data_IF_330761846479
#
_entry.id   IF_330761846479
#
_cell.length_a   1.000
_cell.length_b   1.000
_cell.length_c   1.000
_cell.angle_alpha   90.00
_cell.angle_beta   90.00
_cell.angle_gamma   90.00
#
_symmetry.space_group_name_H-M   'P 1'
#
loop_
_entity.id
_entity.type
_entity.pdbx_description
1 polymer ?
#
# COMPACT_ATOMS: atom_id res chain seq x y z
N UNK A 1 40.15 76.26 7.32
CA UNK A 1 38.83 75.93 7.28
C UNK A 1 38.15 76.16 5.97
N UNK A 2 37.15 75.62 5.44
CA UNK A 2 36.14 76.56 4.51
C UNK A 2 36.73 76.36 2.99
N UNK A 3 35.63 75.51 2.12
CA UNK A 3 35.45 75.89 1.20
C UNK A 3 35.94 77.09 -0.04
N UNK A 4 35.20 76.29 -1.15
CA UNK A 4 35.44 77.52 -2.60
C UNK A 4 35.79 76.71 -3.68
N UNK A 5 34.58 76.49 -4.11
CA UNK A 5 34.70 76.12 -5.86
C UNK A 5 35.55 77.24 -7.08
N UNK A 6 36.21 76.15 -7.87
CA UNK A 6 36.92 77.31 -8.92
C UNK A 6 36.85 76.27 -10.50
N UNK A 7 36.71 77.23 -11.53
CA UNK A 7 35.92 76.71 -12.72
C UNK A 7 36.27 76.03 -13.69
N UNK A 8 36.07 75.71 -15.03
CA UNK A 8 35.73 75.67 -16.02
C UNK A 8 37.23 75.80 -17.47
N UNK A 9 37.26 75.02 -17.74
CA UNK A 9 37.99 75.13 -19.17
C UNK A 9 38.67 74.02 -20.33
N UNK A 10 38.54 74.12 -21.62
CA UNK A 10 39.91 73.73 -22.55
C UNK A 10 39.37 72.25 -23.01
N UNK A 11 39.00 71.33 -23.73
CA UNK A 11 39.55 70.75 -24.84
C UNK A 11 40.78 70.64 -25.28
N UNK A 12 41.66 69.34 -25.35
CA UNK A 12 42.47 69.33 -26.86
C UNK A 12 42.48 67.92 -26.96
N UNK A 13 42.14 67.59 -28.28
CA UNK A 13 42.48 66.72 -29.17
C UNK A 13 43.87 65.90 -29.65
N UNK A 14 44.41 65.21 -29.81
CA UNK A 14 45.13 64.60 -30.75
C UNK A 14 46.51 64.24 -30.67
N UNK A 15 47.24 63.06 -30.63
CA UNK A 15 48.49 62.70 -30.86
C UNK A 15 49.15 62.19 -30.17
N UNK A 16 49.38 60.73 -30.66
CA UNK A 16 50.99 59.76 -30.28
C UNK A 16 50.50 58.16 -30.64
N UNK A 17 51.16 57.74 -31.67
CA UNK A 17 51.30 56.21 -32.60
C UNK A 17 51.84 55.47 -31.57
N UNK A 18 51.62 54.34 -30.92
CA UNK A 18 52.39 53.55 -30.45
C UNK A 18 51.90 51.95 -31.10
N UNK A 19 52.48 50.65 -31.03
CA UNK A 19 52.40 50.05 -32.51
C UNK A 19 50.80 48.93 -31.72
N UNK A 20 50.37 48.38 -33.04
CA UNK A 20 49.55 47.05 -33.42
C UNK A 20 49.82 45.92 -32.55
N UNK A 21 48.88 45.14 -31.56
CA UNK A 21 49.10 44.14 -31.77
C UNK A 21 47.61 43.07 -32.16
N UNK A 22 48.13 42.34 -32.72
CA UNK A 22 46.94 41.71 -33.60
C UNK A 22 45.66 40.86 -32.91
N UNK A 23 44.87 41.44 -33.14
CA UNK A 23 43.68 40.62 -32.40
C UNK A 23 43.79 39.03 -32.83
N UNK A 24 43.41 38.22 -32.00
CA UNK A 24 43.26 36.87 -31.79
C UNK A 24 41.73 36.72 -31.93
N UNK A 25 41.25 37.29 -33.62
CA UNK A 25 40.36 36.35 -33.90
C UNK A 25 39.86 35.52 -33.04
N UNK A 26 38.71 34.98 -32.81
CA UNK A 26 38.33 33.75 -32.52
C UNK A 26 38.28 32.79 -33.68
N UNK A 27 38.72 31.42 -33.88
CA UNK A 27 38.62 30.92 -34.92
C UNK A 27 37.70 30.22 -35.72
N UNK A 28 37.45 31.06 -36.85
CA UNK A 28 36.43 30.38 -37.43
C UNK A 28 36.30 29.10 -37.68
N UNK A 29 35.40 28.00 -37.06
CA UNK A 29 34.90 27.16 -36.66
C UNK A 29 34.68 26.62 -37.99
N UNK A 30 35.00 25.75 -39.21
CA UNK A 30 34.11 24.71 -40.29
C UNK A 30 32.45 24.60 -39.51
N UNK A 31 31.69 24.63 -40.80
CA UNK A 31 30.50 24.05 -40.48
C UNK A 31 30.01 22.47 -40.00
N UNK A 32 31.39 22.24 -40.46
CA UNK A 32 31.98 20.34 -39.53
C UNK A 32 31.36 20.31 -38.59
N UNK A 33 33.01 21.32 -37.90
CA UNK A 33 33.12 21.37 -36.60
C UNK A 33 31.89 21.46 -35.51
N UNK A 34 31.23 22.90 -36.05
CA UNK A 34 29.93 23.34 -35.44
C UNK A 34 29.00 22.59 -35.16
N UNK A 35 28.83 21.54 -36.01
CA UNK A 35 27.66 20.18 -36.85
C UNK A 35 28.38 19.40 -34.88
N UNK A 36 29.82 18.51 -35.07
CA UNK A 36 30.14 17.82 -34.48
C UNK A 36 29.81 18.24 -32.78
N UNK A 37 30.55 19.63 -32.60
CA UNK A 37 30.33 19.84 -31.28
C UNK A 37 29.25 20.20 -30.46
N UNK A 38 27.92 21.05 -31.69
CA UNK A 38 26.73 20.45 -31.14
C UNK A 38 26.09 19.34 -31.06
N UNK A 39 26.50 17.98 -31.72
CA UNK A 39 25.94 17.09 -31.38
C UNK A 39 26.74 16.54 -30.63
N UNK A 40 27.79 16.51 -29.84
CA UNK A 40 28.70 15.91 -28.18
C UNK A 40 27.52 16.33 -27.20
N UNK A 41 27.61 18.09 -27.58
CA UNK A 41 26.91 18.81 -26.27
C UNK A 41 25.53 18.45 -26.08
N UNK A 42 24.89 17.56 -27.37
CA UNK A 42 23.03 17.25 -27.20
C UNK A 42 23.26 15.96 -26.28
N UNK A 43 24.13 15.10 -27.48
CA UNK A 43 24.94 13.64 -26.72
C UNK A 43 25.19 13.44 -24.90
N UNK A 44 25.92 14.29 -24.67
CA UNK A 44 26.38 14.80 -23.34
C UNK A 44 25.35 15.64 -22.17
N UNK A 45 24.18 16.13 -22.73
CA UNK A 45 23.11 16.76 -22.44
C UNK A 45 22.06 15.41 -22.36
N UNK A 46 21.67 14.49 -22.95
CA UNK A 46 20.95 13.01 -23.13
C UNK A 46 21.59 12.51 -21.75
N UNK A 47 22.85 11.88 -21.84
CA UNK A 47 23.56 11.19 -21.53
C UNK A 47 23.40 11.45 -19.46
N UNK A 48 23.41 12.90 -19.44
CA UNK A 48 23.19 13.58 -17.92
C UNK A 48 21.71 13.56 -17.40
N UNK A 49 20.58 13.60 -18.47
CA UNK A 49 19.44 13.60 -18.04
C UNK A 49 19.10 12.26 -17.75
N UNK A 50 19.28 11.06 -19.06
CA UNK A 50 19.10 10.02 -18.41
C UNK A 50 19.96 9.32 -17.31
N UNK A 51 21.32 9.69 -16.84
CA UNK A 51 21.56 9.33 -15.58
C UNK A 51 20.84 10.02 -14.18
N UNK A 52 20.51 11.32 -14.46
CA UNK A 52 19.59 12.22 -13.53
C UNK A 52 17.78 11.08 -13.34
N UNK A 53 17.79 10.82 -14.57
CA UNK A 53 15.87 9.95 -14.33
C UNK A 53 16.68 8.49 -13.87
N UNK A 54 17.70 7.99 -14.14
CA UNK A 54 18.10 6.81 -13.68
C UNK A 54 18.24 6.81 -11.55
N UNK A 55 19.07 7.95 -11.22
CA UNK A 55 19.26 8.21 -9.90
C UNK A 55 18.00 8.54 -9.88
N UNK A 56 16.91 9.32 -10.29
CA UNK A 56 15.86 9.68 -9.12
C UNK A 56 15.14 8.77 -9.12
N UNK A 57 15.08 7.63 -10.41
CA UNK A 57 14.14 6.18 -10.30
C UNK A 57 14.71 5.46 -8.96
N UNK A 58 15.98 5.35 -9.09
CA UNK A 58 16.85 4.41 -7.95
C UNK A 58 16.23 5.05 -6.46
N UNK A 59 16.59 6.07 -6.45
CA UNK A 59 16.21 7.59 -5.28
C UNK A 59 14.40 6.89 -4.73
N UNK A 60 13.76 6.72 -5.89
CA UNK A 60 12.09 7.02 -5.37
C UNK A 60 12.03 5.15 -5.39
N UNK A 61 12.82 3.92 -5.67
CA UNK A 61 12.56 2.78 -5.09
C UNK A 61 13.28 2.86 -3.54
N UNK A 62 14.09 3.03 -3.65
CA UNK A 62 14.79 3.38 -2.51
C UNK A 62 13.87 3.58 -1.16
N UNK A 63 13.59 4.80 -1.25
CA UNK A 63 12.70 5.42 -0.51
C UNK A 63 11.30 4.48 -0.30
N UNK A 64 10.23 4.26 -1.19
CA UNK A 64 9.51 3.47 -1.69
C UNK A 64 9.59 2.16 -0.82
N UNK A 65 10.31 1.37 -0.97
CA UNK A 65 10.37 0.14 -0.16
C UNK A 65 10.63 0.34 1.44
N UNK A 66 11.39 1.42 1.47
CA UNK A 66 11.62 1.61 3.11
C UNK A 66 10.26 2.04 4.07
N UNK A 67 9.45 2.74 2.93
CA UNK A 67 8.67 3.50 3.73
C UNK A 67 7.16 2.24 3.58
N UNK A 68 7.28 1.70 2.56
CA UNK A 68 6.29 0.05 3.00
C UNK A 68 6.18 -0.53 3.90
N UNK A 69 7.86 -1.16 4.35
CA UNK A 69 7.78 -1.85 5.43
C UNK A 69 7.30 -1.44 6.59
N UNK A 70 7.68 -0.36 6.56
CA UNK A 70 7.69 0.40 8.08
C UNK A 70 5.67 0.84 7.75
N UNK A 71 5.50 1.20 6.49
CA UNK A 71 4.21 1.46 6.86
C UNK A 71 3.12 0.63 7.36
N UNK A 72 3.53 -0.65 6.61
CA UNK A 72 2.83 -2.05 7.15
C UNK A 72 2.75 -2.33 8.55
N UNK A 73 4.06 -2.02 9.16
CA UNK A 73 4.30 -2.33 11.14
C UNK A 73 3.71 -0.98 11.42
N UNK A 74 3.63 0.19 11.12
CA UNK A 74 3.05 1.17 11.80
C UNK A 74 1.23 0.94 11.89
N UNK A 75 0.46 0.56 10.88
CA UNK A 75 -0.87 0.15 10.65
C UNK A 75 -0.98 -0.91 11.55
N UNK A 76 -0.40 -2.21 11.49
CA UNK A 76 -0.36 -3.12 12.53
C UNK A 76 -0.67 -2.93 13.65
N UNK A 77 0.69 -1.60 14.01
CA UNK A 77 0.81 -1.27 15.59
C UNK A 77 -0.75 -0.60 16.02
N UNK A 78 -0.74 0.80 15.06
CA UNK A 78 -2.01 1.26 15.48
C UNK A 78 -3.40 0.56 15.10
N UNK A 79 -3.83 -0.39 14.64
CA UNK A 79 -4.66 -1.02 14.52
C UNK A 79 -4.48 -2.18 16.12
N UNK A 80 -3.85 -2.85 16.40
CA UNK A 80 -3.08 -3.46 17.80
C UNK A 80 -3.52 -2.51 18.71
N UNK A 81 -3.24 -1.17 18.92
CA UNK A 81 -3.29 -0.57 19.77
C UNK A 81 -4.80 0.34 20.41
N UNK A 82 -5.18 0.18 19.19
CA UNK A 82 -6.71 0.91 18.83
C UNK A 82 -8.31 -0.32 19.86
N UNK A 83 -7.36 -1.19 18.92
CA UNK A 83 -7.96 -2.71 19.84
C UNK A 83 -7.87 -2.97 20.99
N UNK A 84 -6.64 -2.70 21.53
CA UNK A 84 -6.49 -3.30 22.66
C UNK A 84 -7.30 -1.29 23.50
N UNK A 85 -6.94 -0.29 23.19
CA UNK A 85 -7.44 0.55 24.12
C UNK A 85 -8.82 0.84 23.84
N UNK A 86 -9.81 0.22 22.82
CA UNK A 86 -11.26 -0.07 23.07
C UNK A 86 -11.77 -1.03 23.81
N UNK A 87 -11.05 -1.94 24.50
CA UNK A 87 -11.09 -2.99 24.99
C UNK A 87 -11.05 -2.67 26.85
N UNK A 88 -10.19 -1.86 27.08
CA UNK A 88 -9.77 -1.54 28.03
C UNK A 88 -10.86 -0.33 28.80
N UNK A 89 -10.67 -0.90 30.25
CA UNK A 89 -11.53 -0.26 31.25
C UNK A 89 -10.91 0.77 32.36
N UNK A 90 -10.69 1.73 31.90
CA UNK A 90 -9.68 2.47 32.68
C UNK A 90 -10.28 3.11 34.49
N UNK A 91 -11.74 3.03 34.12
CA UNK A 91 -12.26 3.02 35.80
C UNK A 91 -11.99 1.98 37.30
N UNK A 92 -11.17 0.85 36.28
CA UNK A 92 -10.91 -0.33 37.32
C UNK A 92 -9.52 -0.27 37.87
N UNK A 93 -8.99 -0.53 39.27
CA UNK A 93 -7.96 -0.54 39.09
C UNK A 93 -7.46 -1.79 38.80
N UNK A 94 -6.26 -1.90 38.01
CA UNK A 94 -5.63 -3.24 37.84
C UNK A 94 -5.25 -4.23 38.62
N UNK A 95 -4.58 -3.12 39.84
CA UNK A 95 -3.88 -4.33 41.07
C UNK A 95 -4.83 -4.82 41.83
N UNK A 96 -6.21 -4.41 41.40
CA UNK A 96 -7.26 -5.13 42.23
C UNK A 96 -8.10 -6.51 41.16
N UNK A 97 -8.41 -5.75 39.87
CA UNK A 97 -9.24 -6.88 39.00
C UNK A 97 -8.41 -6.47 37.88
N UNK A 98 -7.25 -7.18 37.45
CA UNK A 98 -7.07 -6.93 35.93
C UNK A 98 -8.14 -7.39 34.87
N UNK A 99 -8.45 -8.26 34.92
CA UNK A 99 -9.24 -8.86 33.98
C UNK A 99 -10.74 -8.18 33.44
N UNK A 100 -11.55 -7.60 34.90
CA UNK A 100 -12.28 -5.98 34.09
C UNK A 100 -11.81 -5.04 34.05
N UNK A 101 -10.44 -4.57 33.96
CA UNK A 101 -9.56 -3.45 33.31
C UNK A 101 -9.26 -3.72 32.16
N UNK A 102 -8.60 -4.56 31.53
CA UNK A 102 -8.52 -5.50 30.32
C UNK A 102 -9.98 -5.89 29.25
N UNK A 103 -10.69 -6.01 29.80
CA UNK A 103 -11.85 -6.59 29.04
C UNK A 103 -13.14 -6.35 29.52
N UNK A 104 -13.39 -4.97 30.32
CA UNK A 104 -14.32 -4.40 30.42
C UNK A 104 -14.74 -3.57 29.85
N UNK A 105 -14.27 -3.11 28.85
CA UNK A 105 -15.09 -1.85 27.49
C UNK A 105 -15.31 -3.32 26.58
N UNK A 106 -14.61 -4.70 26.25
CA UNK A 106 -15.39 -5.56 25.39
C UNK A 106 -16.72 -6.09 25.89
N UNK A 107 -16.58 -6.38 27.17
CA UNK A 107 -17.98 -7.32 28.03
C UNK A 107 -19.32 -6.64 27.46
N UNK A 108 -18.82 -4.46 27.96
CA UNK A 108 -20.09 -3.77 27.81
C UNK A 108 -20.59 -4.08 26.19
N UNK A 109 -19.52 -4.14 25.30
CA UNK A 109 -20.09 -3.73 24.17
C UNK A 109 -20.80 -5.07 23.39
N UNK A 110 -20.57 -6.66 24.20
CA UNK A 110 -20.63 -7.61 23.58
C UNK A 110 -21.53 -8.72 24.58
N UNK A 111 -22.85 -8.53 24.57
CA UNK A 111 -23.58 -9.13 25.24
C UNK A 111 -23.46 -10.54 24.65
N UNK A 112 -23.59 -11.86 25.65
CA UNK A 112 -23.81 -13.51 24.61
C UNK A 112 -25.04 -13.48 24.13
N UNK A 113 -24.99 -13.97 22.53
CA UNK A 113 -26.29 -13.82 21.81
C UNK A 113 -26.94 -14.81 22.09
N UNK A 114 -28.39 -14.80 21.69
CA UNK A 114 -29.19 -15.72 22.30
C UNK A 114 -28.87 -17.01 21.82
N UNK A 115 -28.39 -17.19 20.73
CA UNK A 115 -27.73 -18.45 19.92
C UNK A 115 -26.71 -19.33 20.86
N UNK A 116 -26.10 -18.62 21.59
CA UNK A 116 -24.90 -18.90 21.90
C UNK A 116 -24.30 -19.11 23.77
N UNK A 117 -24.05 -19.74 24.47
CA UNK A 117 -23.68 -20.04 25.78
C UNK A 117 -22.92 -19.57 26.01
N UNK A 118 -21.25 -19.14 25.08
CA UNK A 118 -20.08 -18.49 25.77
C UNK A 118 -20.17 -17.78 24.42
N UNK A 119 -19.56 -16.25 24.58
CA UNK A 119 -19.14 -15.11 23.73
C UNK A 119 -18.14 -14.90 24.00
N UNK A 120 -16.95 -14.95 23.41
CA UNK A 120 -15.83 -14.09 23.60
C UNK A 120 -15.02 -13.48 22.30
N UNK A 121 -13.51 -13.23 22.20
CA UNK A 121 -12.87 -12.54 21.14
C UNK A 121 -12.78 -13.49 20.28
N UNK A 122 -12.33 -14.95 19.96
CA UNK A 122 -12.07 -16.35 19.72
C UNK A 122 -13.60 -16.54 18.82
N UNK A 123 -14.67 -16.22 19.47
CA UNK A 123 -16.17 -16.47 18.92
C UNK A 123 -15.82 -15.88 17.98
N UNK A 124 -16.13 -14.04 18.54
CA UNK A 124 -16.26 -13.46 17.51
C UNK A 124 -15.19 -13.41 16.60
N UNK A 125 -13.68 -13.11 16.19
CA UNK A 125 -13.18 -13.97 14.94
C UNK A 125 -13.59 -15.21 14.25
N UNK A 126 -14.59 -15.91 14.54
CA UNK A 126 -14.64 -17.07 13.67
C UNK A 126 -16.05 -16.85 12.93
N UNK A 127 -17.03 -15.85 13.94
CA UNK A 127 -18.03 -15.40 13.26
C UNK A 127 -17.69 -14.49 12.00
N UNK A 128 -16.53 -13.46 12.20
CA UNK A 128 -15.98 -12.45 10.93
C UNK A 128 -15.16 -13.51 10.09
N UNK A 129 -14.90 -14.27 10.47
CA UNK A 129 -13.86 -15.39 9.43
C UNK A 129 -15.36 -16.17 8.34
N UNK A 130 -16.31 -16.82 9.05
CA UNK A 130 -17.10 -17.44 8.60
C UNK A 130 -18.23 -16.42 7.47
N UNK A 131 -18.11 -15.28 7.92
CA UNK A 131 -19.19 -13.96 7.09
C UNK A 131 -18.18 -13.92 6.10
N UNK A 132 -17.10 -13.99 6.12
CA UNK A 132 -15.84 -13.51 5.06
C UNK A 132 -16.01 -14.74 4.30
N UNK A 133 -15.92 -15.83 4.62
CA UNK A 133 -16.16 -17.36 3.96
C UNK A 133 -17.33 -17.56 2.91
N UNK A 134 -18.62 -17.29 3.57
CA UNK A 134 -19.36 -17.11 2.87
C UNK A 134 -19.85 -16.55 1.77
N UNK A 135 -19.23 -15.21 1.98
CA UNK A 135 -19.10 -14.29 1.10
C UNK A 135 -18.31 -14.83 -0.36
N UNK A 136 -16.87 -15.39 0.06
CA UNK A 136 -16.23 -15.81 -0.96
C UNK A 136 -16.84 -17.36 -1.52
N UNK A 137 -17.60 -18.23 -0.97
CA UNK A 137 -17.90 -19.02 -1.23
C UNK A 137 -19.17 -18.93 -2.18
N UNK A 138 -19.75 -17.49 -1.54
CA UNK A 138 -21.15 -17.70 -2.62
C UNK A 138 -20.40 -16.48 -4.12
N UNK A 139 -19.46 -16.24 -4.22
CA UNK A 139 -18.82 -15.77 -5.45
C UNK A 139 -18.85 -16.71 -6.60
N UNK A 140 -18.49 -16.72 -8.30
CA UNK A 140 -18.55 -17.46 -9.67
C UNK A 140 -17.52 -17.93 -8.78
N UNK A 141 -17.37 -18.73 -9.81
CA UNK A 141 -16.22 -20.05 -9.49
C UNK A 141 -15.11 -19.23 -10.40
N UNK A 142 -13.72 -19.25 -10.27
CA UNK A 142 -13.27 -18.54 -11.00
C UNK A 142 -12.07 -19.45 -12.08
N UNK A 143 -12.15 -21.10 -11.27
CA UNK A 143 -11.58 -21.66 -12.08
C UNK A 143 -12.34 -22.56 -12.18
N UNK A 144 -13.30 -23.03 -13.67
CA UNK A 144 -14.35 -23.78 -13.82
C UNK A 144 -13.81 -24.90 -14.16
N UNK A 145 -12.63 -25.48 -14.30
CA UNK A 145 -12.51 -26.88 -14.41
C UNK A 145 -12.88 -27.94 -13.29
N UNK A 146 -13.04 -28.96 -13.84
CA UNK A 146 -13.81 -30.14 -12.95
C UNK A 146 -13.41 -30.12 -11.59
N UNK A 147 -11.49 -30.67 -11.90
CA UNK A 147 -11.00 -30.87 -11.15
C UNK A 147 -10.62 -29.93 -9.81
N UNK A 148 -11.16 -28.84 -9.92
CA UNK A 148 -11.01 -27.64 -9.17
C UNK A 148 -11.81 -27.94 -7.40
N UNK A 149 -10.49 -27.93 -6.66
CA UNK A 149 -10.66 -27.49 -5.64
C UNK A 149 -12.05 -26.52 -4.96
N UNK A 150 -11.40 -25.42 -5.73
CA UNK A 150 -12.55 -23.82 -5.28
C UNK A 150 -13.88 -24.07 -6.15
N UNK A 151 -14.23 -24.97 -7.11
CA UNK A 151 -15.36 -25.27 -7.57
C UNK A 151 -16.14 -26.49 -6.45
N UNK A 152 -15.21 -27.61 -6.52
CA UNK A 152 -15.75 -28.30 -5.55
C UNK A 152 -16.61 -28.01 -4.08
N UNK A 153 -15.34 -27.56 -3.56
CA UNK A 153 -16.15 -26.15 -2.45
C UNK A 153 -17.11 -25.44 -2.44
N UNK A 154 -16.99 -24.86 -3.59
CA UNK A 154 -18.40 -23.96 -4.11
C UNK A 154 -19.43 -24.59 -4.26
N UNK A 155 -19.39 -25.67 -5.00
CA UNK A 155 -20.67 -26.30 -5.45
C UNK A 155 -20.88 -27.40 -3.85
N UNK A 156 -20.46 -28.10 -3.10
CA UNK A 156 -20.72 -28.02 -2.29
C UNK A 156 -21.09 -27.02 -1.46
N UNK A 157 -20.70 -25.90 -1.03
CA UNK A 157 -21.37 -25.09 -0.28
C UNK A 157 -22.81 -24.62 -1.14
N UNK A 158 -22.96 -24.62 -2.00
CA UNK A 158 -24.08 -24.42 -2.49
C UNK A 158 -25.54 -25.66 -2.13
N UNK A 159 -24.87 -27.02 -2.24
CA UNK A 159 -25.52 -27.94 -1.54
C UNK A 159 -26.12 -27.96 -0.34
N UNK A 160 -25.39 -27.45 0.37
CA UNK A 160 -25.82 -27.13 1.97
C UNK A 160 -27.05 -26.23 1.52
N UNK A 161 -27.39 -25.14 0.88
CA UNK A 161 -28.02 -24.34 0.94
C UNK A 161 -29.15 -24.78 -0.06
N UNK A 162 -29.47 -25.51 -0.66
CA UNK A 162 -30.68 -25.98 -1.34
C UNK A 162 -31.90 -26.73 -0.71
N UNK A 163 -32.54 -25.88 0.02
CA UNK A 163 -33.52 -26.39 0.93
C UNK A 163 -33.96 -27.29 0.30
N UNK A 164 -34.50 -27.24 -1.24
CA UNK A 164 -35.67 -27.53 -2.11
C UNK A 164 -35.13 -29.02 -2.49
N UNK A 165 -34.02 -28.77 -2.81
CA UNK A 165 -33.46 -30.57 -3.18
C UNK A 165 -33.45 -31.15 -1.81
N UNK A 166 -33.07 -30.60 -0.58
CA UNK A 166 -33.01 -31.61 0.64
C UNK A 166 -34.29 -32.07 1.12
N UNK A 167 -35.43 -31.35 0.78
CA UNK A 167 -36.79 -31.72 1.24
C UNK A 167 -37.11 -32.44 0.67
N UNK A 168 -36.82 -32.76 -0.59
CA UNK A 168 -37.27 -33.44 -1.73
C UNK A 168 -36.43 -34.73 -1.80
N UNK A 169 -35.47 -34.67 -1.16
CA UNK A 169 -35.04 -36.00 -0.93
C UNK A 169 -35.57 -37.06 0.42
N UNK A 170 -35.67 -35.85 1.71
CA UNK A 170 -36.34 -36.45 2.56
C UNK A 170 -35.51 -37.51 3.46
N UNK A 171 -35.47 -38.15 4.58
CA UNK A 171 -34.74 -38.96 5.20
C UNK A 171 -34.35 -40.28 3.69
N UNK A 172 -34.47 -40.33 2.51
CA UNK A 172 -33.97 -41.63 1.92
C UNK A 172 -32.55 -41.58 1.72
N UNK A 173 -31.75 -40.75 1.65
CA UNK A 173 -30.46 -40.69 1.33
C UNK A 173 -30.35 -41.51 3.03
N UNK A 174 -30.30 -41.13 3.99
CA UNK A 174 -29.75 -41.42 5.28
C UNK A 174 -30.24 -42.53 5.52
N UNK A 175 -31.74 -43.20 5.15
CA UNK A 175 -31.89 -44.60 5.38
C UNK A 175 -31.37 -45.83 3.96
N UNK A 176 -30.75 -45.77 3.06
CA UNK A 176 -29.94 -46.08 2.18
C UNK A 176 -28.59 -46.38 3.17
N UNK A 177 -27.90 -45.21 3.95
CA UNK A 177 -26.90 -45.81 4.56
C UNK A 177 -26.91 -46.61 5.39
N UNK A 178 -27.91 -46.57 6.19
CA UNK A 178 -28.78 -47.60 7.56
C UNK A 178 -28.70 -48.29 7.01
N UNK A 179 -29.50 -49.38 5.90
CA UNK A 179 -29.44 -50.16 5.18
C UNK A 179 -28.14 -50.88 4.80
N UNK A 180 -27.68 -50.19 4.08
CA UNK A 180 -25.79 -50.36 3.72
C UNK A 180 -24.70 -51.09 5.25
N UNK A 181 -25.18 -50.33 5.92
CA UNK A 181 -24.43 -50.18 7.20
C UNK A 181 -25.22 -51.39 8.27
N UNK A 182 -26.08 -52.08 7.71
CA UNK A 182 -26.56 -53.13 8.56
C UNK A 182 -27.84 -53.32 9.41
N UNK A 183 -28.73 -52.33 9.03
CA UNK A 183 -29.89 -51.73 9.46
C UNK A 183 -29.79 -51.13 10.79
N UNK A 184 -31.02 -50.71 11.57
CA UNK A 184 -31.12 -49.88 12.51
C UNK A 184 -32.17 -51.19 13.23
N UNK A 185 -32.38 -51.77 14.62
CA UNK A 185 -32.91 -52.26 15.07
C UNK A 185 -33.72 -51.27 15.79
N UNK A 186 -35.17 -50.77 16.25
CA UNK A 186 -35.42 -49.77 16.72
C UNK A 186 -36.27 -50.77 17.93
#
# INVERSE_FOLDING_TARGET
SSSGTLPNGFNFQLGGTGPKKQGCGLPRWSRREVCLLSGLVFAAGLCLILACILVLKYLAVEHDAYCLEGCQERKAFVKASRFVANNIDPTIDPCKDFYSFACGGWLRRHAIPEDKLIFGIIAAIGEQNEEKLQRLLLQPVRRPYWASAERKAKEFFRSCLDMAEIDRQGARPMLEVIEDCGGWDM
#
